data_IF_696327459295
#
_entry.id   IF_696327459295
#
_cell.length_a   1.000
_cell.length_b   1.000
_cell.length_c   1.000
_cell.angle_alpha   90.00
_cell.angle_beta   90.00
_cell.angle_gamma   90.00
#
_symmetry.space_group_name_H-M   'P 1'
#
loop_
_entity.id
_entity.type
_entity.pdbx_description
1 polymer ?
#
# COMPACT_ATOMS: atom_id res chain seq x y z
N UNK A 1 10.63 29.66 25.15
CA UNK A 1 9.74 29.51 24.77
C UNK A 1 8.52 29.20 26.44
N UNK A 2 7.13 29.80 26.37
CA UNK A 2 6.78 29.43 27.47
C UNK A 2 6.17 28.45 27.14
N UNK A 3 5.88 27.06 28.18
CA UNK A 3 4.68 25.52 27.18
C UNK A 3 3.59 26.00 27.52
N UNK A 4 2.48 26.08 26.73
CA UNK A 4 1.03 25.96 26.85
C UNK A 4 0.50 25.71 28.23
N UNK A 5 -0.57 26.17 28.72
CA UNK A 5 -1.33 25.13 29.66
C UNK A 5 -1.78 23.68 29.13
N UNK A 6 -1.76 22.94 30.01
CA UNK A 6 -2.22 21.37 30.05
C UNK A 6 -4.05 21.58 29.27
N UNK A 7 -4.44 22.47 29.11
CA UNK A 7 -5.87 22.18 29.03
C UNK A 7 -6.18 23.01 28.00
N UNK A 8 -4.87 24.22 27.51
CA UNK A 8 -5.11 24.86 26.33
C UNK A 8 -4.87 23.45 24.82
N UNK A 9 -3.58 22.58 25.18
CA UNK A 9 -3.11 21.58 24.88
C UNK A 9 -4.08 20.38 24.59
N UNK A 10 -4.80 20.41 25.22
CA UNK A 10 -5.57 19.26 25.63
C UNK A 10 -7.16 19.53 24.48
N UNK A 11 -7.44 20.71 24.55
CA UNK A 11 -8.77 21.15 23.14
C UNK A 11 -8.11 21.34 22.19
N UNK A 12 -6.73 21.66 21.86
CA UNK A 12 -6.02 21.38 20.40
C UNK A 12 -6.08 19.87 20.40
N UNK A 13 -5.50 19.20 20.63
CA UNK A 13 -5.52 18.08 20.51
C UNK A 13 -7.11 17.04 20.13
N UNK A 14 -8.24 17.74 21.12
CA UNK A 14 -9.67 17.47 21.11
C UNK A 14 -10.01 17.99 19.61
N UNK A 15 -9.50 19.05 19.58
CA UNK A 15 -9.41 19.65 18.15
C UNK A 15 -9.11 19.02 16.93
N UNK A 16 -8.29 18.52 16.84
CA UNK A 16 -7.73 18.13 15.63
C UNK A 16 -8.10 16.59 15.43
N UNK A 17 -8.07 15.92 16.51
CA UNK A 17 -9.15 14.78 16.61
C UNK A 17 -10.44 14.36 15.96
N UNK A 18 -11.04 15.54 16.49
CA UNK A 18 -12.62 16.09 15.81
C UNK A 18 -12.23 16.20 14.25
N UNK A 19 -11.47 17.18 13.52
CA UNK A 19 -11.20 17.05 12.35
C UNK A 19 -10.97 15.94 11.92
N UNK A 20 -10.21 14.92 12.35
CA UNK A 20 -9.88 13.62 11.77
C UNK A 20 -10.67 12.97 10.85
N UNK A 21 -10.82 12.36 9.84
CA UNK A 21 -11.83 11.59 9.06
C UNK A 21 -12.40 10.37 10.22
N UNK A 22 -13.65 9.84 9.96
CA UNK A 22 -14.14 9.39 11.11
C UNK A 22 -13.80 7.82 11.53
N UNK A 23 -12.92 7.35 9.95
CA UNK A 23 -12.19 6.07 10.53
C UNK A 23 -11.02 6.22 10.38
N UNK A 24 -10.30 7.22 10.72
CA UNK A 24 -8.66 7.89 11.48
C UNK A 24 -8.99 7.75 12.92
N UNK A 25 -10.38 8.15 13.28
CA UNK A 25 -10.98 8.33 15.19
C UNK A 25 -11.16 6.70 15.53
N UNK A 26 -11.72 6.00 14.82
CA UNK A 26 -12.02 4.84 14.90
C UNK A 26 -11.34 3.46 14.24
N UNK A 27 -10.41 3.34 14.62
CA UNK A 27 -9.23 2.59 13.41
C UNK A 27 -9.55 1.41 13.83
N UNK A 28 -10.48 0.76 14.73
CA UNK A 28 -10.55 -0.41 15.54
C UNK A 28 -11.71 -0.91 14.40
N UNK A 29 -12.88 -0.09 13.84
CA UNK A 29 -14.02 -0.26 13.00
C UNK A 29 -12.96 -0.77 11.28
N UNK A 30 -11.96 -0.99 11.27
CA UNK A 30 -10.79 -1.17 9.90
C UNK A 30 -10.65 -2.73 10.42
N UNK A 31 -10.63 -2.93 11.70
CA UNK A 31 -10.36 -4.55 11.65
C UNK A 31 -10.59 -5.36 10.81
N UNK A 32 -10.39 -6.45 10.12
CA UNK A 32 -10.51 -7.36 9.07
C UNK A 32 -9.94 -8.72 9.91
N UNK A 33 -10.37 -9.93 10.05
CA UNK A 33 -9.59 -10.86 10.68
C UNK A 33 -8.67 -11.89 9.12
N UNK A 34 -7.43 -11.45 9.77
CA UNK A 34 -6.86 -11.83 8.68
C UNK A 34 -7.50 -13.15 8.05
N UNK A 35 -6.86 -13.71 6.33
CA UNK A 35 -6.93 -15.38 6.21
C UNK A 35 -6.16 -14.96 5.09
N UNK A 36 -6.19 -16.66 4.78
CA UNK A 36 -4.71 -17.47 3.34
C UNK A 36 -5.46 -16.74 2.38
N UNK A 37 -4.87 -16.26 1.61
CA UNK A 37 -5.57 -15.47 0.16
C UNK A 37 -5.10 -16.42 -0.81
N UNK A 38 -3.90 -17.19 -0.79
CA UNK A 38 -3.95 -18.28 -1.81
C UNK A 38 -2.02 -18.61 -1.26
N UNK A 39 -1.85 -19.88 -1.14
CA UNK A 39 -0.86 -20.71 -0.96
C UNK A 39 -0.15 -20.12 0.44
N UNK A 40 0.85 -19.53 0.62
CA UNK A 40 1.75 -18.91 1.16
C UNK A 40 1.48 -17.38 1.04
N UNK A 41 0.69 -16.60 0.74
CA UNK A 41 -0.03 -15.24 0.92
C UNK A 41 -1.13 -15.41 2.03
N UNK A 42 -0.83 -14.47 2.79
CA UNK A 42 -2.02 -13.98 4.01
C UNK A 42 -2.33 -12.49 3.75
N UNK A 43 -3.37 -12.46 3.41
CA UNK A 43 -4.01 -11.03 3.83
C UNK A 43 -3.96 -10.81 5.73
N UNK A 44 -3.34 -9.32 5.89
CA UNK A 44 -3.12 -9.53 7.47
C UNK A 44 -3.51 -7.73 7.48
N UNK A 45 -3.73 -7.24 6.15
CA UNK A 45 -4.44 -5.58 6.24
C UNK A 45 -5.94 -5.16 7.00
N UNK A 46 -6.35 -4.39 6.85
CA UNK A 46 -7.70 -3.49 7.74
C UNK A 46 -8.32 -3.69 6.33
N UNK A 47 -9.89 -3.51 6.46
CA UNK A 47 -10.86 -3.77 5.54
C UNK A 47 -10.49 -1.98 4.92
N UNK A 48 -9.28 -1.24 4.12
CA UNK A 48 -8.98 -0.32 3.57
C UNK A 48 -7.58 -0.29 2.96
N UNK A 49 -6.61 -0.04 3.64
CA UNK A 49 -5.28 -0.71 3.60
C UNK A 49 -5.03 -1.72 3.49
N UNK A 50 -4.23 -2.43 2.61
CA UNK A 50 -3.85 -3.81 2.21
C UNK A 50 -2.98 -3.96 2.70
N UNK A 51 -2.23 -4.75 3.61
CA UNK A 51 -1.04 -5.63 4.16
C UNK A 51 -1.19 -7.00 4.20
N UNK A 52 0.01 -7.75 3.29
CA UNK A 52 0.23 -8.93 3.56
C UNK A 52 1.69 -9.35 3.86
N UNK A 53 1.67 -11.09 4.19
CA UNK A 53 2.91 -11.84 4.56
C UNK A 53 3.02 -12.59 3.68
N UNK A 54 4.03 -13.22 3.37
CA UNK A 54 4.35 -14.12 2.25
C UNK A 54 5.21 -14.95 3.03
N UNK A 55 5.24 -15.97 3.41
CA UNK A 55 5.85 -17.09 4.13
C UNK A 55 7.20 -17.83 3.00
N UNK A 56 8.12 -16.84 2.94
CA UNK A 56 9.23 -17.03 2.24
C UNK A 56 9.68 -18.53 2.90
N UNK A 57 9.54 -19.52 3.89
CA UNK A 57 10.62 -20.69 3.69
C UNK A 57 11.59 -20.28 4.92
N UNK A 58 12.13 -19.06 4.78
CA UNK A 58 13.32 -18.57 5.82
C UNK A 58 12.75 -17.41 6.85
N UNK A 59 11.59 -16.81 6.64
CA UNK A 59 11.47 -16.02 7.13
C UNK A 59 9.63 -15.49 6.57
N UNK A 60 9.46 -14.12 7.10
CA UNK A 60 8.53 -13.31 6.10
C UNK A 60 8.62 -12.28 5.55
N UNK A 61 8.04 -12.38 4.65
CA UNK A 61 8.33 -10.84 3.75
C UNK A 61 6.99 -10.15 3.81
N UNK A 62 6.83 -9.24 4.09
CA UNK A 62 5.14 -8.26 4.58
C UNK A 62 5.53 -7.53 3.42
N UNK A 63 4.22 -7.18 2.55
CA UNK A 63 4.12 -6.38 1.53
C UNK A 63 2.98 -5.36 2.22
N UNK A 64 3.42 -4.04 1.64
CA UNK A 64 3.18 -2.65 2.45
C UNK A 64 3.19 -2.98 4.21
N UNK A 65 2.86 -1.67 5.08
CA UNK A 65 2.85 -1.33 6.35
C UNK A 65 1.26 -0.61 6.80
N UNK A 66 0.35 -0.16 5.58
CA UNK A 66 -0.48 0.26 5.98
C UNK A 66 -0.64 1.62 6.75
N UNK A 67 -2.01 1.61 6.98
CA UNK A 67 -1.88 3.97 7.64
C UNK A 67 -2.05 3.96 9.39
N UNK A 68 -0.97 4.81 9.23
CA UNK A 68 -0.55 5.37 10.88
C UNK A 68 -1.76 5.15 12.12
N UNK A 69 -2.87 5.45 11.65
CA UNK A 69 -3.72 5.39 12.63
C UNK A 69 -4.05 4.16 13.33
N UNK A 70 -3.51 3.19 13.55
CA UNK A 70 -3.92 2.06 14.26
C UNK A 70 -2.81 0.88 13.36
N UNK A 71 -2.17 1.14 12.05
CA UNK A 71 -1.47 -0.21 11.44
C UNK A 71 -0.74 -0.69 12.67
N UNK A 72 0.22 0.48 13.36
CA UNK A 72 1.09 -1.04 13.90
C UNK A 72 0.49 -1.92 15.19
N UNK A 73 -0.59 -1.20 15.73
CA UNK A 73 -1.64 -2.51 16.81
C UNK A 73 -1.98 -3.46 16.06
N UNK A 74 -2.90 -3.42 14.59
CA UNK A 74 -3.46 -3.62 14.16
C UNK A 74 -2.50 -5.05 13.34
N UNK A 75 -1.85 -4.49 12.62
CA UNK A 75 -0.25 -5.42 11.92
C UNK A 75 0.11 -6.44 12.85
N UNK A 76 0.56 -6.40 14.35
CA UNK A 76 0.72 -6.93 14.96
C UNK A 76 -0.09 -7.84 15.62
N UNK A 77 -1.24 -7.18 15.56
CA UNK A 77 -2.61 -8.57 16.36
C UNK A 77 -2.88 -9.35 14.86
N UNK A 78 -3.36 -8.94 13.88
CA UNK A 78 -3.40 -9.68 12.42
C UNK A 78 -2.23 -10.45 12.03
N UNK A 79 -0.83 -10.33 11.82
CA UNK A 79 -0.16 -11.43 12.20
C UNK A 79 -0.12 -12.21 13.11
N UNK A 80 -0.46 -11.98 14.55
CA UNK A 80 -0.20 -12.84 15.43
C UNK A 80 -1.76 -14.16 14.87
N UNK A 81 -2.98 -13.64 14.91
CA UNK A 81 -4.16 -14.22 14.39
C UNK A 81 -3.85 -15.06 13.34
N UNK A 82 -2.69 -14.68 12.26
CA UNK A 82 -2.38 -15.59 11.00
C UNK A 82 -1.83 -16.72 11.85
N UNK A 83 -1.33 -16.67 12.63
CA UNK A 83 -0.50 -17.71 12.81
C UNK A 83 0.79 -17.68 13.02
N UNK A 84 1.11 -16.36 12.79
CA UNK A 84 2.91 -16.04 12.60
C UNK A 84 3.19 -15.30 13.45
N UNK A 85 4.46 -15.21 13.98
CA UNK A 85 5.49 -14.25 14.80
C UNK A 85 6.26 -12.92 13.99
N UNK A 86 5.16 -11.38 14.58
CA UNK A 86 5.47 -10.45 13.96
C UNK A 86 7.28 -10.32 14.01
N UNK A 87 7.93 -11.14 14.79
CA UNK A 87 9.55 -10.90 14.93
C UNK A 87 10.08 -11.29 13.57
N UNK A 88 8.88 -12.49 12.97
CA UNK A 88 9.71 -13.13 12.09
C UNK A 88 9.74 -12.53 10.59
N UNK A 89 9.01 -11.27 10.85
CA UNK A 89 9.10 -10.30 8.85
C UNK A 89 10.62 -9.74 9.18
N UNK A 90 11.11 -10.22 8.49
CA UNK A 90 12.95 -9.91 8.23
C UNK A 90 12.95 -9.08 7.14
N UNK A 91 11.41 -8.59 5.87
CA UNK A 91 11.58 -8.18 5.03
C UNK A 91 9.92 -7.51 5.02
N UNK A 92 10.73 -6.19 4.78
CA UNK A 92 9.14 -5.08 4.37
C UNK A 92 9.30 -4.64 3.08
N UNK A 93 8.57 -4.46 2.07
CA UNK A 93 8.64 -3.79 0.59
C UNK A 93 7.33 -3.29 0.41
N UNK A 94 7.93 -1.97 0.37
CA UNK A 94 6.70 -0.76 0.30
C UNK A 94 6.76 -0.09 -1.06
N UNK A 95 5.10 -0.20 -1.91
CA UNK A 95 5.19 -0.64 -2.82
C UNK A 95 5.21 1.52 -3.59
N UNK A 96 5.10 2.10 -2.45
CA UNK A 96 5.03 3.59 -2.48
C UNK A 96 5.12 4.09 -1.44
N UNK A 97 5.35 5.62 -1.16
CA UNK A 97 5.99 6.28 0.06
C UNK A 97 4.70 6.76 0.79
N UNK A 98 3.49 6.99 0.07
CA UNK A 98 2.34 7.59 0.95
C UNK A 98 2.00 6.96 2.32
N UNK A 99 1.69 7.38 2.94
CA UNK A 99 1.04 7.50 4.43
C UNK A 99 0.15 5.77 5.19
N UNK A 100 -0.64 5.50 4.07
CA UNK A 100 -1.29 5.02 4.33
C UNK A 100 -0.84 3.25 3.74
N UNK A 101 0.36 2.92 2.93
CA UNK A 101 1.44 2.23 2.85
C UNK A 101 2.42 1.98 3.98
N UNK A 102 2.81 3.22 4.57
CA UNK A 102 4.17 3.24 5.47
C UNK A 102 3.96 3.09 6.68
N UNK A 103 2.91 3.43 7.40
CA UNK A 103 2.34 3.50 8.78
C UNK A 103 3.28 2.66 9.65
N UNK A 104 3.00 1.60 9.52
CA UNK A 104 4.03 0.16 11.11
C UNK A 104 5.53 0.44 10.33
N UNK A 105 5.82 1.08 9.02
CA UNK A 105 7.37 0.44 8.71
C UNK A 105 8.24 0.87 9.80
N UNK A 106 8.10 1.93 10.35
CA UNK A 106 9.22 2.65 11.13
C UNK A 106 9.13 1.91 12.20
N UNK A 107 8.19 1.56 13.15
CA UNK A 107 8.34 0.15 14.04
C UNK A 107 8.62 -1.07 13.71
N UNK A 108 8.22 -1.41 12.74
CA UNK A 108 8.91 -2.79 12.46
C UNK A 108 10.20 -2.89 12.07
N UNK A 109 11.04 -1.84 11.73
CA UNK A 109 12.23 -1.53 11.42
C UNK A 109 13.18 -1.46 12.92
N UNK A 110 12.42 -0.37 13.80
CA UNK A 110 13.38 -0.23 14.91
C UNK A 110 13.01 -1.67 16.08
N UNK A 111 11.76 -2.37 16.17
CA UNK A 111 11.47 -2.92 16.81
C UNK A 111 11.96 -4.96 16.85
N UNK A 112 12.00 -5.27 15.52
CA UNK A 112 12.40 -6.05 15.11
C UNK A 112 13.11 -6.24 13.94
N UNK A 113 14.08 -4.74 13.79
CA UNK A 113 15.26 -5.31 12.88
C UNK A 113 14.61 -5.44 11.08
N UNK A 114 13.18 -5.33 11.02
CA UNK A 114 12.95 -5.55 9.49
C UNK A 114 13.28 -4.86 8.52
N UNK A 115 13.89 -5.23 7.56
CA UNK A 115 14.81 -4.79 6.28
C UNK A 115 14.19 -4.20 5.29
N UNK A 116 13.84 -2.60 5.13
CA UNK A 116 12.99 -1.87 4.51
C UNK A 116 13.20 -1.81 3.41
N UNK A 117 12.43 -2.52 2.04
CA UNK A 117 12.52 -2.16 0.65
C UNK A 117 11.81 -1.17 -0.49
N UNK A 118 12.44 -0.29 -0.94
CA UNK A 118 12.14 0.94 -1.54
C UNK A 118 12.50 1.39 -2.73
N UNK A 119 11.83 1.91 -3.67
CA UNK A 119 12.32 2.41 -4.93
C UNK A 119 12.88 3.50 -4.53
N UNK A 120 14.09 4.20 -5.28
CA UNK A 120 15.15 4.86 -4.72
C UNK A 120 14.43 6.50 -5.13
N UNK A 121 13.76 6.70 -6.38
CA UNK A 121 12.39 7.94 -6.03
C UNK A 121 11.61 7.81 -5.02
N UNK A 122 11.53 6.82 -4.45
CA UNK A 122 10.60 6.82 -2.58
C UNK A 122 11.55 6.79 -1.85
N UNK A 123 12.54 7.05 -1.77
CA UNK A 123 13.55 6.79 -0.86
C UNK A 123 14.15 8.34 -0.48
N UNK A 124 14.19 9.13 -2.18
CA UNK A 124 14.23 10.30 -2.13
C UNK A 124 13.22 11.23 -1.52
N UNK A 125 12.02 11.16 -2.32
CA UNK A 125 11.08 11.46 -1.51
C UNK A 125 10.98 11.54 -0.12
N UNK A 126 11.57 10.41 0.88
CA UNK A 126 11.56 10.09 2.25
C UNK A 126 12.29 11.19 2.54
N UNK A 127 13.85 11.44 2.12
CA UNK A 127 14.96 12.48 2.18
C UNK A 127 14.77 14.14 1.84
N UNK A 128 13.72 13.97 0.78
CA UNK A 128 14.13 15.67 0.65
C UNK A 128 12.96 16.17 0.61
N UNK A 129 11.38 15.56 0.57
CA UNK A 129 9.59 16.16 0.40
C UNK A 129 9.22 15.24 1.71
N UNK A 130 9.98 15.03 3.02
CA UNK A 130 8.84 14.10 3.70
C UNK A 130 7.11 14.54 3.88
N UNK A 131 7.02 15.48 3.32
CA UNK A 131 5.72 16.32 3.82
C UNK A 131 4.56 15.52 2.24
N UNK A 132 5.51 15.23 1.64
CA UNK A 132 4.71 14.48 0.26
C UNK A 132 4.07 12.75 0.73
N UNK A 133 4.63 12.30 1.34
CA UNK A 133 4.09 11.23 1.96
C UNK A 133 3.09 11.31 2.82
N UNK A 134 2.31 12.70 3.13
CA UNK A 134 1.23 13.08 3.57
C UNK A 134 1.30 12.39 5.29
N UNK A 135 2.92 12.05 6.28
CA UNK A 135 3.05 11.87 7.35
C UNK A 135 2.54 12.85 8.29
N UNK A 136 2.32 13.86 7.92
CA UNK A 136 2.25 15.26 8.48
C UNK A 136 0.87 15.23 9.10
N UNK A 137 -0.17 14.68 8.44
CA UNK A 137 -1.50 14.57 8.37
C UNK A 137 -2.18 13.91 9.57
N UNK A 138 -1.08 12.86 9.88
CA UNK A 138 -1.52 11.61 10.97
C UNK A 138 -1.08 12.22 11.96
N UNK A 139 -0.69 13.27 12.71
CA UNK A 139 -0.68 14.15 13.95
C UNK A 139 0.04 13.12 14.95
N UNK A 140 0.50 12.18 15.51
CA UNK A 140 1.27 11.86 16.28
C UNK A 140 2.60 11.00 16.21
N UNK A 141 3.06 10.46 14.79
CA UNK A 141 3.74 9.56 14.51
C UNK A 141 4.66 10.42 13.59
N UNK A 142 4.91 12.03 13.63
CA UNK A 142 5.60 12.25 12.23
C UNK A 142 7.15 12.34 12.67
N UNK A 143 7.36 11.02 14.18
CA UNK A 143 8.98 11.46 14.07
C UNK A 143 9.92 9.95 13.63
N UNK A 144 8.84 9.06 13.22
CA UNK A 144 9.20 7.88 13.20
C UNK A 144 9.31 7.42 11.79
N UNK A 145 9.86 8.22 10.66
CA UNK A 145 9.37 7.79 9.52
C UNK A 145 10.81 6.68 9.77
N UNK A 146 11.19 5.68 8.92
CA UNK A 146 12.00 4.65 8.85
C UNK A 146 13.26 5.16 7.65
N UNK A 147 14.70 4.39 8.01
CA UNK A 147 15.43 4.61 7.26
C UNK A 147 15.82 3.28 5.85
N UNK A 148 15.37 3.44 4.79
CA UNK A 148 15.34 2.86 3.47
C UNK A 148 16.55 1.88 4.04
N UNK A 149 16.32 0.69 4.29
CA UNK A 149 17.44 -0.82 4.09
C UNK A 149 18.31 -1.13 2.83
N UNK A 150 17.28 -0.91 1.72
CA UNK A 150 17.40 -1.50 0.17
C UNK A 150 16.76 -0.53 -0.55
N UNK A 151 17.47 0.05 -1.48
CA UNK A 151 17.25 1.24 -2.63
C UNK A 151 16.59 0.64 -3.96
N UNK A 152 15.78 0.50 -5.06
CA UNK A 152 15.86 -0.87 -5.52
C UNK A 152 15.26 0.26 -6.86
N UNK A 153 15.60 -0.12 -8.10
CA UNK A 153 15.25 0.43 -9.37
C UNK A 153 14.51 -0.66 -10.60
N UNK A 154 14.11 -0.15 -11.61
CA UNK A 154 13.45 -0.74 -12.96
C UNK A 154 14.37 -2.23 -13.14
N UNK A 155 13.60 -2.97 -13.12
CA UNK A 155 14.24 -4.46 -13.44
C UNK A 155 15.07 -5.48 -12.47
N UNK A 156 15.00 -4.63 -11.20
CA UNK A 156 16.12 -5.39 -10.21
C UNK A 156 15.08 -6.49 -9.65
N UNK A 157 16.11 -7.57 -9.71
CA UNK A 157 15.35 -8.71 -8.97
C UNK A 157 15.96 -8.94 -7.62
N UNK A 158 15.26 -9.18 -6.50
CA UNK A 158 15.40 -9.30 -5.12
C UNK A 158 15.27 -11.12 -4.66
N UNK A 159 15.93 -11.45 -3.69
CA UNK A 159 15.86 -12.82 -2.95
C UNK A 159 15.41 -12.42 -1.31
N UNK A 160 14.03 -13.02 -0.71
CA UNK A 160 13.61 -13.16 0.02
C UNK A 160 13.34 -14.66 0.28
N UNK A 161 14.19 -15.38 1.16
CA UNK A 161 14.34 -16.83 1.41
C UNK A 161 14.14 -17.42 -0.01
N UNK A 162 12.95 -18.01 0.11
CA UNK A 162 12.68 -18.89 -1.23
C UNK A 162 12.20 -18.08 -2.58
N UNK A 163 11.35 -16.87 -2.00
CA UNK A 163 10.72 -16.22 -3.00
C UNK A 163 11.99 -14.88 -3.81
N UNK A 164 11.52 -15.19 -5.12
CA UNK A 164 12.07 -14.57 -5.92
C UNK A 164 11.37 -13.43 -6.40
N UNK A 165 11.24 -11.95 -6.64
CA UNK A 165 10.71 -11.11 -6.43
C UNK A 165 11.56 -10.18 -7.48
N UNK A 166 10.38 -9.97 -9.13
CA UNK A 166 10.97 -8.86 -10.00
C UNK A 166 10.25 -7.50 -9.14
N UNK A 167 11.20 -6.33 -9.43
CA UNK A 167 10.45 -5.09 -9.52
C UNK A 167 10.94 -4.14 -10.29
N UNK A 168 9.46 -3.12 -10.72
CA UNK A 168 8.80 -2.48 -11.89
C UNK A 168 8.59 -1.06 -11.33
N UNK A 169 9.25 -0.27 -11.62
CA UNK A 169 8.60 0.69 -11.03
C UNK A 169 7.97 1.96 -12.25
N UNK A 170 6.89 2.01 -11.38
CA UNK A 170 5.27 2.56 -11.76
C UNK A 170 4.74 3.81 -11.23
N UNK A 171 5.66 4.96 -11.76
CA UNK A 171 5.34 6.10 -11.51
C UNK A 171 4.26 7.15 -12.20
N UNK A 172 3.68 7.60 -11.16
CA UNK A 172 2.78 8.43 -11.55
C UNK A 172 1.51 9.07 -10.76
N UNK A 173 1.30 8.24 -9.62
CA UNK A 173 0.63 8.20 -8.58
C UNK A 173 1.26 8.94 -7.46
N UNK A 174 2.98 8.55 -7.26
CA UNK A 174 3.38 8.65 -6.67
C UNK A 174 4.99 8.69 -7.18
N UNK A 175 5.80 9.45 -7.41
CA UNK A 175 7.64 9.15 -8.16
C UNK A 175 7.92 7.90 -7.81
N UNK A 176 8.23 7.25 -6.05
CA UNK A 176 8.71 6.29 -5.84
C UNK A 176 7.51 4.63 -6.33
N UNK A 177 6.16 4.75 -6.32
CA UNK A 177 5.34 4.23 -6.92
C UNK A 177 6.21 2.79 -7.92
N UNK A 178 6.01 1.34 -7.40
CA UNK A 178 6.69 0.17 -7.92
C UNK A 178 5.43 -0.65 -7.89
N UNK A 179 5.57 -1.74 -9.04
CA UNK A 179 5.01 -3.28 -8.53
C UNK A 179 5.64 -4.21 -8.44
N UNK A 180 5.49 -5.19 -7.94
CA UNK A 180 6.29 -6.12 -7.49
C UNK A 180 5.59 -7.83 -7.92
N UNK A 181 6.38 -8.55 -8.84
CA UNK A 181 5.90 -9.74 -9.64
C UNK A 181 6.70 -10.90 -8.78
N UNK A 182 5.72 -11.88 -8.15
CA UNK A 182 6.70 -13.12 -7.77
C UNK A 182 6.12 -14.34 -7.66
N UNK A 183 6.30 -15.34 -7.60
CA UNK A 183 5.43 -16.34 -7.61
C UNK A 183 5.37 -17.38 -5.95
N UNK A 184 3.73 -17.15 -5.91
CA UNK A 184 3.35 -18.06 -4.76
C UNK A 184 3.11 -19.05 -4.78
N UNK A 185 3.66 -20.51 -3.93
CA UNK A 185 3.39 -21.92 -3.80
C UNK A 185 2.43 -22.31 -2.88
N UNK A 186 1.84 -23.54 -3.00
CA UNK A 186 1.00 -24.30 -2.53
C UNK A 186 1.26 -25.43 -2.66
N UNK A 187 1.59 -26.45 -2.26
CA UNK A 187 2.79 -27.42 -3.04
C UNK A 187 3.35 -27.61 -4.07
N UNK A 188 2.48 -28.44 -5.16
CA UNK A 188 2.55 -28.62 -6.55
C UNK A 188 2.70 -27.72 -7.39
N UNK A 189 2.06 -26.54 -7.31
CA UNK A 189 1.02 -25.48 -7.55
C UNK A 189 1.41 -24.25 -7.53
N UNK A 190 1.83 -23.68 -8.42
CA UNK A 190 2.81 -22.42 -8.75
C UNK A 190 1.39 -21.26 -9.28
N UNK A 191 1.62 -19.57 -8.60
CA UNK A 191 1.10 -19.02 -9.20
C UNK A 191 1.79 -17.63 -9.27
N UNK A 192 1.97 -16.83 -10.68
CA UNK A 192 2.75 -15.76 -10.16
C UNK A 192 1.74 -14.69 -9.56
N UNK A 193 1.86 -13.64 -8.45
CA UNK A 193 1.51 -12.78 -8.10
C UNK A 193 1.89 -11.41 -8.70
N UNK A 194 0.71 -10.28 -8.74
CA UNK A 194 1.49 -9.13 -9.05
C UNK A 194 1.01 -8.09 -7.73
N UNK A 195 1.55 -7.08 -7.43
CA UNK A 195 1.44 -6.53 -6.23
C UNK A 195 1.48 -5.06 -6.98
N UNK A 196 0.07 -4.22 -6.84
CA UNK A 196 0.31 -2.59 -7.08
C UNK A 196 -0.73 -2.14 -5.95
N UNK A 197 -0.19 -0.93 -5.56
CA UNK A 197 -1.39 -0.02 -4.71
C UNK A 197 -1.53 1.37 -4.71
N UNK A 198 -0.63 1.99 -5.75
CA UNK A 198 -0.29 3.20 -6.45
C UNK A 198 -1.30 3.76 -7.76
N UNK A 199 -2.67 3.43 -6.70
CA UNK A 199 -3.65 3.76 -7.74
C UNK A 199 -4.36 4.97 -8.18
N UNK A 200 -4.28 5.57 -6.71
CA UNK A 200 -5.16 6.93 -6.60
C UNK A 200 -4.88 8.20 -7.62
N UNK A 201 -5.69 8.98 -8.07
CA UNK A 201 -6.02 10.22 -9.33
C UNK A 201 -6.00 11.53 -8.40
N UNK A 202 -5.67 11.41 -7.23
CA UNK A 202 -5.84 12.59 -5.90
C UNK A 202 -4.53 13.20 -6.69
N UNK A 203 -3.28 12.69 -6.98
CA UNK A 203 -2.04 13.16 -7.41
C UNK A 203 -1.74 13.43 -8.72
N UNK A 204 -2.92 13.32 -9.02
CA UNK A 204 -2.81 14.49 -10.88
C UNK A 204 -4.28 15.19 -10.68
N UNK A 205 -4.33 15.77 -9.80
CA UNK A 205 -5.35 16.60 -10.14
C UNK A 205 -4.82 18.20 -10.49
N UNK A 206 -4.97 19.45 -10.74
CA UNK A 206 -4.83 21.01 -11.36
C UNK A 206 -3.93 21.31 -9.71
N UNK A 207 -4.28 20.80 -8.82
CA UNK A 207 -4.26 21.78 -7.63
C UNK A 207 -3.01 21.08 -7.14
N UNK A 208 -2.97 19.52 -6.94
CA UNK A 208 -1.88 19.23 -6.51
C UNK A 208 -0.36 19.51 -7.52
N UNK A 209 -0.56 18.68 -8.98
CA UNK A 209 0.24 18.98 -10.12
C UNK A 209 0.81 20.25 -10.13
N UNK A 210 0.47 21.49 -9.25
CA UNK A 210 0.39 23.69 -9.03
C UNK A 210 1.62 23.17 -8.21
N UNK A 211 1.19 22.62 -7.09
CA UNK A 211 1.81 22.59 -6.09
C UNK A 211 3.55 21.89 -5.80
N UNK A 212 3.43 20.65 -6.23
CA UNK A 212 4.18 20.02 -6.82
C UNK A 212 5.20 20.25 -8.23
N UNK A 213 4.70 21.46 -8.79
CA UNK A 213 5.32 22.39 -9.89
C UNK A 213 5.46 21.75 -10.83
N UNK A 214 4.75 20.86 -11.17
CA UNK A 214 4.72 20.03 -12.46
C UNK A 214 3.23 20.98 -13.34
N UNK A 215 3.72 22.31 -14.02
CA UNK A 215 2.57 22.46 -14.61
C UNK A 215 2.36 22.34 -16.28
N UNK A 216 3.47 21.33 -16.95
CA UNK A 216 2.90 21.18 -18.19
C UNK A 216 2.29 19.52 -17.92
N UNK A 217 1.81 19.17 -16.95
CA UNK A 217 1.12 18.18 -16.14
C UNK A 217 1.49 16.49 -17.09
N UNK A 218 2.85 16.27 -16.93
CA UNK A 218 3.85 15.48 -17.60
C UNK A 218 3.36 13.87 -16.50
N UNK A 219 2.85 14.21 -15.18
CA UNK A 219 2.88 13.31 -14.12
C UNK A 219 1.41 12.14 -15.24
N UNK A 220 0.51 12.88 -15.38
CA UNK A 220 -0.87 12.53 -16.25
C UNK A 220 -0.42 11.60 -16.99
N UNK A 221 0.63 12.27 -18.06
CA UNK A 221 0.96 10.83 -19.24
C UNK A 221 1.57 9.77 -18.54
N UNK A 222 2.98 10.06 -17.42
CA UNK A 222 3.60 8.52 -17.17
C UNK A 222 2.54 8.00 -16.23
N UNK A 223 1.19 8.30 -15.93
CA UNK A 223 0.76 7.42 -14.86
C UNK A 223 0.04 6.81 -15.60
N UNK A 224 -0.37 7.70 -16.83
CA UNK A 224 -1.16 6.54 -17.91
C UNK A 224 -0.22 5.49 -18.69
N UNK A 225 1.35 5.90 -18.73
CA UNK A 225 1.84 4.73 -19.53
C UNK A 225 2.53 3.96 -18.86
N UNK A 226 2.51 4.07 -17.35
CA UNK A 226 3.07 2.99 -15.98
C UNK A 226 1.97 1.81 -16.04
N UNK A 227 0.25 2.44 -15.87
CA UNK A 227 -0.53 2.03 -15.90
C UNK A 227 -1.00 0.58 -17.28
N UNK A 228 -0.46 1.06 -18.65
CA UNK A 228 -0.44 0.69 -19.66
C UNK A 228 0.33 -0.71 -19.61
N UNK A 229 2.06 -0.17 -19.49
CA UNK A 229 2.64 -0.95 -18.94
C UNK A 229 2.04 -2.01 -18.28
N UNK A 230 2.04 -1.93 -16.67
CA UNK A 230 1.43 -3.07 -16.07
C UNK A 230 0.24 -4.10 -17.07
N UNK A 231 -0.68 -3.51 -17.48
CA UNK A 231 -1.24 -4.35 -17.88
C UNK A 231 -1.10 -5.14 -19.08
N UNK A 232 0.47 -5.49 -19.21
CA UNK A 232 0.82 -6.03 -20.46
C UNK A 232 1.34 -7.64 -19.66
N UNK A 233 1.58 -7.16 -18.47
CA UNK A 233 2.03 -7.98 -17.01
C UNK A 233 1.36 -9.34 -16.55
N UNK A 234 0.95 -10.78 -17.34
CA UNK A 234 0.55 -12.33 -16.93
C UNK A 234 0.66 -12.25 -15.49
N UNK A 235 -0.41 -11.84 -14.49
CA UNK A 235 -0.60 -11.94 -13.36
C UNK A 235 -1.91 -12.90 -12.63
N UNK A 236 -1.68 -14.23 -11.88
CA UNK A 236 -2.81 -14.86 -11.58
C UNK A 236 -3.46 -14.39 -10.43
N UNK A 237 -2.42 -14.26 -9.49
CA UNK A 237 -3.34 -13.42 -8.07
C UNK A 237 -2.80 -11.88 -8.26
N UNK A 238 -3.82 -11.13 -8.04
CA UNK A 238 -3.78 -9.96 -7.85
C UNK A 238 -3.74 -9.35 -6.77
N UNK A 239 -2.52 -8.60 -6.03
CA UNK A 239 -2.48 -8.36 -4.35
C UNK A 239 -2.47 -6.98 -4.58
N UNK A 240 -3.45 -5.60 -4.46
CA UNK A 240 -3.88 -4.85 -4.26
C UNK A 240 -3.86 -4.30 -3.05
N UNK A 241 -2.96 -2.97 -3.37
CA UNK A 241 -3.02 -2.17 -2.01
C UNK A 241 -3.76 -1.77 -1.22
N UNK A 242 -4.99 -1.38 -1.79
CA UNK A 242 -6.43 -1.25 -1.09
C UNK A 242 -7.39 -2.16 -1.02
N UNK A 243 -8.08 -2.47 -0.24
CA UNK A 243 -9.38 -3.49 -0.68
C UNK A 243 -10.22 -3.36 -1.85
N UNK A 244 -10.95 -2.14 -2.01
CA UNK A 244 -11.62 -1.63 -3.38
C UNK A 244 -10.58 -2.31 -4.51
N UNK A 245 -9.96 -1.91 -4.50
CA UNK A 245 -8.51 -2.04 -5.52
C UNK A 245 -9.33 -3.63 -6.63
N UNK A 246 -9.23 -4.66 -5.62
CA UNK A 246 -9.75 -6.06 -6.13
C UNK A 246 -10.22 -6.52 -5.22
N UNK A 247 -11.54 -5.55 -4.80
CA UNK A 247 -12.96 -6.00 -4.45
C UNK A 247 -12.89 -7.22 -3.20
N UNK A 248 -11.93 -7.19 -2.49
CA UNK A 248 -11.83 -7.98 -1.58
C UNK A 248 -12.83 -8.42 -0.56
N UNK A 249 -13.39 -7.18 -0.18
CA UNK A 249 -14.53 -7.59 0.73
C UNK A 249 -15.43 -8.24 0.20
N UNK A 250 -16.33 -7.99 -1.20
CA UNK A 250 -17.18 -8.67 -1.78
C UNK A 250 -16.68 -9.73 -2.80
N UNK A 251 -15.83 -10.47 -2.68
CA UNK A 251 -14.83 -11.25 -3.08
C UNK A 251 -15.38 -12.37 -1.76
N UNK A 252 -14.43 -11.99 -0.57
CA UNK A 252 -14.61 -12.76 0.89
C UNK A 252 -16.20 -13.07 0.90
N UNK A 253 -17.40 -12.45 0.98
CA UNK A 253 -18.30 -12.79 0.78
C UNK A 253 -18.52 -14.29 -0.13
N UNK A 254 -18.49 -13.67 -1.79
CA UNK A 254 -18.22 -14.73 -2.49
C UNK A 254 -17.72 -16.11 -2.11
N UNK A 255 -16.56 -16.16 -1.44
CA UNK A 255 -16.08 -17.49 -1.37
C UNK A 255 -16.65 -18.10 -0.34
N UNK A 256 -17.52 -17.01 0.81
CA UNK A 256 -18.27 -18.21 2.07
C UNK A 256 -19.24 -18.92 1.40
N UNK A 257 -19.64 -18.22 0.30
CA UNK A 257 -20.59 -18.89 -0.62
C UNK A 257 -20.75 -20.08 -1.50
N UNK A 258 -19.64 -20.14 -1.66
CA UNK A 258 -18.60 -20.88 -2.61
C UNK A 258 -17.45 -21.50 -2.37
N UNK A 259 -17.00 -21.88 -1.55
CA UNK A 259 -15.86 -22.50 -0.73
C UNK A 259 -14.69 -23.21 -1.80
N UNK A 260 -15.09 -24.17 -2.14
CA UNK A 260 -14.20 -24.77 -3.45
C UNK A 260 -14.00 -23.80 -4.83
N UNK A 261 -14.14 -22.61 -4.48
CA UNK A 261 -13.88 -21.57 -5.93
C UNK A 261 -13.34 -20.74 -5.52
N UNK A 262 -12.15 -20.03 -5.19
CA UNK A 262 -10.72 -19.07 -4.89
C UNK A 262 -11.48 -17.89 -5.71
N UNK A 263 -12.00 -16.76 -5.11
CA UNK A 263 -12.12 -15.88 -6.23
C UNK A 263 -11.22 -14.87 -6.64
N UNK A 264 -9.82 -15.01 -5.54
CA UNK A 264 -8.64 -14.48 -6.01
C UNK A 264 -7.50 -15.30 -6.82
N UNK A 265 -7.62 -16.62 -7.13
CA UNK A 265 -7.29 -16.97 -7.98
C UNK A 265 -8.01 -16.77 -9.76
N UNK A 266 -7.91 -15.47 -10.14
CA UNK A 266 -8.28 -14.93 -11.37
C UNK A 266 -7.40 -14.35 -12.03
N UNK A 267 -6.68 -14.49 -13.01
CA UNK A 267 -6.16 -13.78 -13.93
C UNK A 267 -6.81 -12.26 -14.21
N UNK A 268 -8.48 -12.75 -14.56
CA UNK A 268 -9.11 -11.39 -14.74
C UNK A 268 -9.00 -10.29 -14.05
N UNK A 269 -8.49 -10.43 -13.13
CA UNK A 269 -9.40 -9.50 -11.82
C UNK A 269 -7.92 -8.10 -11.92
N UNK A 270 -7.01 -8.52 -12.13
CA UNK A 270 -5.55 -7.73 -12.59
C UNK A 270 -5.91 -6.52 -14.12
N UNK A 271 -5.98 -7.53 -14.93
CA UNK A 271 -7.02 -7.21 -16.52
C UNK A 271 -7.89 -6.25 -16.25
N UNK A 272 -9.04 -6.32 -15.81
CA UNK A 272 -10.29 -5.71 -15.28
C UNK A 272 -9.73 -4.20 -14.64
N UNK A 273 -8.87 -4.43 -13.37
CA UNK A 273 -8.35 -3.35 -12.88
C UNK A 273 -7.59 -1.99 -14.01
N UNK A 274 -7.06 -3.04 -14.48
CA UNK A 274 -5.90 -1.74 -15.44
C UNK A 274 -6.64 -1.18 -16.47
N UNK A 275 -7.40 -2.09 -16.82
CA UNK A 275 -8.49 -1.54 -17.66
C UNK A 275 -8.79 -0.36 -17.30
N UNK A 276 -9.75 -0.17 -16.40
CA UNK A 276 -10.76 0.58 -15.46
C UNK A 276 -9.85 1.66 -15.13
N UNK A 277 -8.52 1.82 -14.75
CA UNK A 277 -7.93 2.43 -14.28
C UNK A 277 -7.11 3.63 -15.42
N UNK A 278 -6.54 2.58 -16.46
CA UNK A 278 -6.70 3.61 -17.38
C UNK A 278 -7.35 3.81 -18.43
N UNK A 279 -9.04 3.62 -18.24
CA UNK A 279 -10.07 4.35 -18.60
C UNK A 279 -10.06 5.92 -18.01
N UNK A 280 -10.20 5.74 -16.19
CA UNK A 280 -10.09 6.71 -15.26
C UNK A 280 -8.68 7.96 -15.74
N UNK A 281 -7.88 7.52 -15.77
CA UNK A 281 -6.67 8.40 -16.84
C UNK A 281 -7.09 9.19 -17.21
N UNK A 282 -7.62 8.35 -18.84
CA UNK A 282 -7.69 9.00 -20.04
C UNK A 282 -9.06 9.88 -19.89
N UNK A 283 -10.11 9.63 -18.86
CA UNK A 283 -10.90 10.32 -18.65
C UNK A 283 -10.82 11.35 -17.99
N UNK A 284 -9.99 11.60 -17.08
CA UNK A 284 -9.22 12.82 -16.48
C UNK A 284 -8.33 13.93 -17.20
N UNK A 285 -7.43 13.06 -17.90
CA UNK A 285 -6.41 13.68 -18.66
C UNK A 285 -7.60 14.27 -20.10
N UNK A 286 -8.49 13.86 -20.34
CA UNK A 286 -9.69 14.61 -21.40
C UNK A 286 -10.54 15.50 -20.41
N UNK A 287 -10.84 15.64 -19.20
CA UNK A 287 -11.64 17.22 -18.07
C UNK A 287 -10.94 16.87 -16.54
N UNK A 288 -9.57 17.28 -16.98
CA UNK A 288 -9.03 17.76 -15.46
C UNK A 288 -9.71 18.49 -14.80
N UNK A 289 -10.87 18.95 -14.94
CA UNK A 289 -11.74 19.27 -14.21
C UNK A 289 -12.66 19.09 -13.21
N UNK A 290 -12.59 17.63 -13.35
CA UNK A 290 -13.39 16.33 -13.12
C UNK A 290 -13.04 16.64 -11.58
N UNK A 291 -13.77 17.08 -10.46
CA UNK A 291 -13.66 16.79 -8.99
C UNK A 291 -12.94 15.75 -8.67
N UNK A 292 -12.29 15.38 -7.88
CA UNK A 292 -11.96 14.59 -7.47
C UNK A 292 -13.09 14.04 -5.95
N UNK A 293 -14.26 12.91 -5.71
CA UNK A 293 -14.65 12.61 -4.98
C UNK A 293 -13.69 11.62 -4.46
N UNK A 294 -13.26 11.57 -2.87
CA UNK A 294 -12.70 10.31 -2.22
C UNK A 294 -13.56 9.49 -2.17
N UNK A 295 -13.72 8.55 -2.96
CA UNK A 295 -15.11 7.54 -2.81
C UNK A 295 -14.73 6.73 -1.59
N UNK A 296 -15.76 6.56 -0.69
CA UNK A 296 -15.30 5.41 -0.15
C UNK A 296 -15.67 4.35 -0.55
N UNK A 297 -14.62 3.43 -0.59
CA UNK A 297 -14.65 2.26 -1.30
C UNK A 297 -15.27 1.44 -0.43
#
# INVERSE_FOLDING_TARGET
MQRKPMIERYREQEARRNACHPMDREFYMRYMKPFNMWGNLWYVGDNWASMYIVDTGEGLLMLDAGCPAGAIAMTIQTIWEAGFNPRDVKWLVLDHEHIDHIGAAGFMQKMFGTQIVVSSAAAQTIREHPEWTCLQDSSDCLDELFTPNIEVNEGDVLHFGKVTMELKMAPGHMPGAMAMFFNLEDGEETRRAGFFGAHGVNTITNEYLDEIGDYDRVTRQIFLESCKRMRQEKVDIFVSGHTGMNKILAKLEQWKENPDVNPFDNPENWNIFFDNKIAEIEAFIKDPTRGFKYGVG
#
